data_IF_951323063083
#
_entry.id   IF_951323063083
#
_cell.length_a   1.000
_cell.length_b   1.000
_cell.length_c   1.000
_cell.angle_alpha   90.00
_cell.angle_beta   90.00
_cell.angle_gamma   90.00
#
_symmetry.space_group_name_H-M   'P 1'
#
loop_
_entity.id
_entity.type
_entity.pdbx_description
1 polymer ?
#
# COMPACT_ATOMS: atom_id res chain seq x y z
N UNK A 1 -11.36 -40.03 -3.26
CA UNK A 1 -10.80 -38.72 -2.27
C UNK A 1 -9.23 -38.19 -2.77
N UNK A 2 -9.32 -37.84 -4.23
CA UNK A 2 -7.89 -36.99 -4.57
C UNK A 2 -7.75 -35.80 -3.72
N UNK A 3 -6.77 -35.83 -3.00
CA UNK A 3 -6.54 -34.84 -2.64
C UNK A 3 -6.06 -33.53 -3.54
N UNK A 4 -6.79 -32.33 -3.39
CA UNK A 4 -6.54 -31.38 -3.98
C UNK A 4 -5.54 -30.21 -3.47
N UNK A 5 -4.68 -30.88 -4.32
CA UNK A 5 -3.32 -30.11 -4.13
C UNK A 5 -3.68 -28.61 -5.03
N UNK A 6 -4.28 -27.54 -4.14
CA UNK A 6 -4.37 -26.35 -4.55
C UNK A 6 -3.00 -25.64 -5.48
N UNK A 7 -2.47 -25.94 -6.56
CA UNK A 7 -1.18 -25.55 -6.80
C UNK A 7 -1.16 -23.89 -6.21
N UNK A 8 -0.08 -23.74 -5.07
CA UNK A 8 0.11 -22.40 -4.95
C UNK A 8 -0.08 -21.23 -5.73
N UNK A 9 0.97 -21.41 -7.46
CA UNK A 9 0.96 -20.44 -8.08
C UNK A 9 -0.19 -20.45 -9.11
N UNK A 10 -1.41 -21.25 -8.69
CA UNK A 10 -2.65 -20.90 -9.39
C UNK A 10 -3.38 -19.61 -8.55
N UNK A 11 -3.43 -19.91 -7.22
CA UNK A 11 -4.22 -19.26 -6.42
C UNK A 11 -3.74 -17.44 -6.17
N UNK A 12 -1.90 -17.69 -6.39
CA UNK A 12 -1.09 -16.41 -6.51
C UNK A 12 -1.61 -15.78 -7.99
N UNK A 13 -1.83 -16.27 -8.96
CA UNK A 13 -1.96 -15.64 -10.73
C UNK A 13 -3.14 -15.19 -10.77
N UNK A 14 -4.61 -16.41 -9.90
CA UNK A 14 -5.55 -15.52 -9.64
C UNK A 14 -6.32 -14.13 -9.12
N UNK A 15 -5.11 -14.38 -8.09
CA UNK A 15 -5.14 -13.27 -6.80
C UNK A 15 -4.60 -11.90 -7.87
N UNK A 16 -3.63 -12.00 -8.21
CA UNK A 16 -2.36 -11.20 -9.48
C UNK A 16 -4.02 -10.24 -10.14
N UNK A 17 -4.53 -11.55 -10.61
CA UNK A 17 -5.41 -10.81 -11.89
C UNK A 17 -6.91 -10.07 -11.29
N UNK A 18 -7.36 -10.03 -10.24
CA UNK A 18 -8.36 -9.46 -9.38
C UNK A 18 -7.39 -8.37 -8.91
N UNK A 19 -6.81 -8.52 -8.42
CA UNK A 19 -5.83 -6.63 -7.79
C UNK A 19 -5.50 -6.21 -9.54
N UNK A 20 -4.78 -6.43 -10.78
CA UNK A 20 -4.78 -5.48 -11.63
C UNK A 20 -6.41 -5.92 -12.14
N UNK A 21 -7.08 -6.49 -12.25
CA UNK A 21 -8.85 -5.67 -12.35
C UNK A 21 -9.34 -4.27 -11.75
N UNK A 22 -9.48 -4.35 -10.75
CA UNK A 22 -9.64 -3.42 -9.44
C UNK A 22 -8.62 -2.51 -9.52
N UNK A 23 -7.41 -2.21 -10.14
CA UNK A 23 -6.48 -1.47 -9.69
C UNK A 23 -6.94 -0.50 -11.39
N UNK A 24 -7.16 -1.47 -12.49
CA UNK A 24 -7.60 -0.51 -13.54
C UNK A 24 -8.63 -0.31 -13.39
N UNK A 25 -10.33 -0.32 -12.79
CA UNK A 25 -11.04 0.26 -12.23
C UNK A 25 -11.22 1.48 -12.06
N UNK A 26 -10.00 1.51 -10.32
CA UNK A 26 -9.83 2.62 -9.93
C UNK A 26 -9.32 3.81 -10.83
N UNK A 27 -8.04 3.78 -11.23
CA UNK A 27 -7.37 4.41 -12.48
C UNK A 27 -8.20 4.95 -13.76
N UNK A 28 -9.26 4.29 -14.30
CA UNK A 28 -10.26 4.47 -15.03
C UNK A 28 -10.85 5.58 -14.21
N UNK A 29 -11.97 5.33 -13.25
CA UNK A 29 -12.70 6.47 -12.27
C UNK A 29 -11.85 7.54 -12.16
N UNK A 30 -10.59 7.76 -12.07
CA UNK A 30 -9.77 8.63 -11.66
C UNK A 30 -9.06 9.66 -12.88
N UNK A 31 -9.27 8.47 -13.78
CA UNK A 31 -8.44 9.27 -15.15
C UNK A 31 -7.51 9.25 -15.38
N UNK A 32 -6.23 8.48 -14.23
CA UNK A 32 -4.92 8.44 -14.41
C UNK A 32 -4.85 7.34 -15.40
N UNK A 33 -3.77 7.84 -16.58
CA UNK A 33 -3.42 6.79 -17.24
C UNK A 33 -2.59 5.32 -16.68
N UNK A 34 -3.05 4.25 -17.28
CA UNK A 34 -2.52 2.84 -17.20
C UNK A 34 -0.99 2.86 -17.14
N UNK A 35 -0.71 3.51 -17.83
CA UNK A 35 0.71 3.39 -18.11
C UNK A 35 1.73 3.92 -16.93
N UNK A 36 1.07 4.54 -15.99
CA UNK A 36 1.40 5.39 -14.99
C UNK A 36 1.25 4.81 -13.68
N UNK A 37 -0.04 3.55 -14.07
CA UNK A 37 -0.21 2.75 -12.90
C UNK A 37 0.67 1.43 -13.06
N UNK A 38 0.75 1.25 -14.23
CA UNK A 38 1.06 -0.11 -14.48
C UNK A 38 3.06 0.04 -15.37
N UNK A 39 3.59 1.02 -14.97
CA UNK A 39 4.94 1.25 -15.07
C UNK A 39 5.77 -0.14 -14.80
N UNK A 40 5.83 -0.76 -15.34
CA UNK A 40 7.10 -2.14 -15.17
C UNK A 40 8.23 -1.65 -14.80
N UNK A 41 8.56 -0.93 -14.76
CA UNK A 41 9.99 -0.59 -14.14
C UNK A 41 9.68 0.01 -12.78
N UNK A 42 8.84 0.76 -12.47
CA UNK A 42 8.32 1.09 -10.79
C UNK A 42 8.06 -0.13 -9.86
N UNK A 43 7.03 -0.66 -10.59
CA UNK A 43 6.72 -2.10 -10.40
C UNK A 43 7.70 -3.16 -9.98
N UNK A 44 8.87 -3.01 -11.07
CA UNK A 44 9.57 -4.17 -10.45
C UNK A 44 11.02 -3.49 -9.49
N UNK A 45 10.79 -2.22 -9.32
CA UNK A 45 11.80 -1.61 -7.72
C UNK A 45 10.50 -2.00 -6.59
N UNK A 46 9.66 -1.79 -6.70
CA UNK A 46 8.63 -1.53 -5.53
C UNK A 46 8.39 -3.44 -5.25
N UNK A 47 8.61 -4.44 -5.80
CA UNK A 47 8.21 -6.07 -6.10
C UNK A 47 9.01 -6.61 -5.79
N UNK A 48 10.18 -5.97 -6.11
CA UNK A 48 11.89 -7.04 -6.63
C UNK A 48 11.69 -7.62 -7.69
N UNK A 49 10.11 -7.91 -8.62
CA UNK A 49 10.15 -8.73 -9.62
C UNK A 49 10.84 -8.50 -10.74
N UNK A 50 11.76 -8.97 -11.60
CA UNK A 50 12.13 -8.23 -13.04
C UNK A 50 11.35 -7.84 -13.78
N UNK A 51 11.60 -6.48 -14.25
CA UNK A 51 10.89 -6.16 -15.65
C UNK A 51 10.08 -7.37 -16.22
N UNK A 52 11.06 -7.56 -16.61
CA UNK A 52 10.14 -8.68 -18.16
C UNK A 52 9.55 -9.82 -17.48
N UNK A 53 9.78 -10.13 -16.09
CA UNK A 53 8.24 -11.34 -15.55
C UNK A 53 7.09 -10.63 -15.41
N UNK A 54 7.45 -9.02 -14.67
CA UNK A 54 6.29 -7.80 -14.29
C UNK A 54 5.47 -8.05 -15.93
N UNK A 55 6.17 -7.41 -16.97
CA UNK A 55 5.73 -7.18 -18.46
C UNK A 55 4.72 -8.63 -18.74
N UNK A 56 5.65 -9.76 -18.40
CA UNK A 56 4.94 -10.93 -18.84
C UNK A 56 3.17 -11.40 -18.15
N UNK A 57 3.33 -11.28 -16.27
CA UNK A 57 2.48 -11.58 -15.38
C UNK A 57 1.53 -10.36 -15.83
N UNK A 58 1.56 -9.17 -16.33
CA UNK A 58 0.71 -7.84 -16.18
C UNK A 58 -0.09 -8.58 -17.57
N UNK A 59 0.39 -9.16 -18.90
CA UNK A 59 -0.02 -9.95 -19.97
C UNK A 59 -0.76 -10.91 -19.69
N UNK A 60 -1.07 -11.73 -18.06
CA UNK A 60 -1.55 -12.67 -17.97
C UNK A 60 -1.19 -14.03 -18.60
N UNK A 61 0.41 -13.74 -18.60
CA UNK A 61 1.63 -15.22 -19.10
C UNK A 61 2.04 -15.32 -18.33
N UNK A 62 2.63 -16.96 -17.73
CA UNK A 62 2.88 -17.22 -16.67
C UNK A 62 4.50 -17.03 -16.74
N UNK A 63 5.16 -16.31 -15.70
CA UNK A 63 6.13 -16.26 -15.55
C UNK A 63 6.65 -16.04 -13.86
N UNK A 64 7.85 -16.16 -14.02
CA UNK A 64 8.75 -16.21 -12.12
C UNK A 64 9.78 -17.07 -12.61
N UNK A 65 10.72 -16.85 -11.74
CA UNK A 65 11.88 -17.92 -11.26
C UNK A 65 11.44 -18.78 -9.91
N UNK A 66 11.52 -19.95 -10.91
CA UNK A 66 11.15 -21.50 -9.66
C UNK A 66 12.33 -21.78 -8.74
N UNK A 67 13.48 -21.28 -8.86
CA UNK A 67 14.48 -21.63 -7.64
C UNK A 67 14.40 -20.70 -7.20
N UNK A 68 14.08 -20.74 -5.42
CA UNK A 68 14.13 -19.99 -4.35
C UNK A 68 15.48 -19.02 -4.54
N UNK A 69 17.11 -20.10 -4.84
CA UNK A 69 17.89 -19.04 -4.47
C UNK A 69 18.20 -18.22 -5.68
N UNK A 70 18.29 -18.65 -7.01
CA UNK A 70 18.03 -18.06 -8.47
C UNK A 70 16.91 -16.61 -7.97
N UNK A 71 15.76 -16.60 -7.37
CA UNK A 71 15.06 -15.45 -7.01
C UNK A 71 15.48 -14.93 -6.04
N UNK A 72 16.18 -15.22 -4.84
CA UNK A 72 17.09 -14.63 -3.75
C UNK A 72 17.76 -13.32 -4.39
N UNK A 73 18.35 -14.12 -5.01
CA UNK A 73 19.76 -13.58 -5.89
C UNK A 73 19.17 -12.64 -6.85
N UNK A 74 18.36 -12.31 -8.07
CA UNK A 74 18.22 -11.80 -8.33
C UNK A 74 17.25 -10.20 -7.74
N UNK A 75 16.58 -10.94 -6.61
CA UNK A 75 16.22 -9.47 -6.20
C UNK A 75 17.08 -8.71 -5.12
N UNK A 76 17.95 -9.75 -4.12
CA UNK A 76 19.21 -8.80 -3.77
C UNK A 76 19.85 -7.82 -4.49
N UNK A 77 20.09 -8.54 -5.88
CA UNK A 77 20.79 -7.92 -7.24
C UNK A 77 20.09 -6.17 -7.37
N UNK A 78 18.86 -6.43 -7.34
CA UNK A 78 17.61 -5.31 -7.56
C UNK A 78 18.16 -4.21 -6.71
N UNK A 79 17.71 -5.04 -5.41
CA UNK A 79 17.24 -3.77 -4.40
C UNK A 79 19.31 -3.19 -3.95
N UNK A 80 20.41 -3.86 -4.41
CA UNK A 80 21.35 -3.12 -4.42
C UNK A 80 21.58 -1.97 -5.26
N UNK A 81 20.60 -2.36 -6.52
CA UNK A 81 20.89 -1.17 -7.80
C UNK A 81 20.37 -0.19 -7.26
N UNK A 82 18.64 -0.55 -6.70
CA UNK A 82 17.83 0.60 -6.52
C UNK A 82 17.96 1.58 -5.56
N UNK A 83 18.05 0.59 -4.11
CA UNK A 83 18.45 1.37 -3.30
C UNK A 83 19.49 2.09 -2.81
N UNK A 84 20.22 2.82 -3.31
CA UNK A 84 21.13 3.34 -3.00
C UNK A 84 21.64 4.53 -1.87
N UNK A 85 23.04 4.53 -1.29
CA UNK A 85 23.32 5.55 -0.86
C UNK A 85 22.41 7.09 -1.10
N UNK A 86 22.44 7.47 0.07
CA UNK A 86 22.11 9.32 -0.63
C UNK A 86 23.52 10.09 -1.41
N UNK A 87 24.34 9.32 -1.27
CA UNK A 87 25.75 10.12 -2.44
C UNK A 87 25.57 9.48 -3.95
N UNK A 88 24.72 8.27 -4.12
CA UNK A 88 24.09 7.35 -5.56
C UNK A 88 24.95 6.41 -5.57
N UNK A 89 25.99 5.91 -4.50
CA UNK A 89 26.98 4.63 -4.84
C UNK A 89 25.82 3.63 -3.76
N UNK A 90 26.65 2.34 -4.19
CA UNK A 90 25.97 1.30 -3.72
C UNK A 90 26.45 0.71 -2.14
N UNK A 91 26.24 0.27 -1.61
CA UNK A 91 26.35 -0.42 -0.10
C UNK A 91 27.33 -1.33 -0.23
N UNK A 92 28.58 -0.82 -0.01
CA UNK A 92 29.29 -2.62 0.50
C UNK A 92 28.87 -3.33 1.29
N UNK A 93 29.94 -4.47 1.22
CA UNK A 93 29.34 -5.79 1.77
C UNK A 93 29.63 -5.36 3.23
N UNK A 94 30.50 -4.36 3.75
CA UNK A 94 30.84 -4.31 5.17
C UNK A 94 29.52 -3.40 5.87
N UNK A 95 28.95 -2.60 5.21
CA UNK A 95 27.57 -1.67 5.54
C UNK A 95 26.99 -2.51 5.43
N UNK A 96 26.27 -3.53 4.40
CA UNK A 96 25.39 -4.83 4.46
C UNK A 96 25.84 -5.37 5.68
N UNK A 97 26.77 -6.05 6.17
CA UNK A 97 26.85 -6.46 7.13
C UNK A 97 26.28 -6.32 8.79
N UNK A 98 27.45 -4.97 8.67
CA UNK A 98 27.15 -3.95 9.62
C UNK A 98 25.40 -3.55 10.62
N UNK A 99 24.47 -3.41 9.23
CA UNK A 99 23.13 -2.95 9.41
C UNK A 99 22.51 -4.13 9.23
N UNK A 100 23.11 -5.20 9.07
CA UNK A 100 22.24 -6.11 9.22
C UNK A 100 22.38 -7.00 10.04
N UNK A 101 23.10 -6.55 11.01
CA UNK A 101 24.12 -7.71 12.18
C UNK A 101 24.45 -9.20 12.15
N UNK A 102 25.37 -9.70 10.78
CA UNK A 102 25.79 -10.40 10.20
C UNK A 102 27.60 -10.15 9.87
N UNK A 103 28.34 -11.27 9.73
CA UNK A 103 29.60 -11.13 9.30
C UNK A 103 29.57 -10.38 7.92
N UNK A 104 30.74 -9.64 7.42
CA UNK A 104 31.04 -9.46 6.27
C UNK A 104 31.30 -10.55 5.47
N UNK A 105 31.70 -11.68 5.69
CA UNK A 105 31.89 -12.94 5.06
C UNK A 105 30.17 -13.64 4.60
N UNK A 106 29.39 -13.57 5.72
CA UNK A 106 28.25 -13.89 5.57
C UNK A 106 27.40 -12.88 4.00
N UNK A 107 27.83 -11.49 4.20
CA UNK A 107 27.09 -10.50 3.62
C UNK A 107 27.80 -11.23 2.26
N UNK A 108 29.14 -11.21 2.03
CA UNK A 108 29.76 -11.85 0.78
C UNK A 108 29.29 -12.94 0.50
N UNK A 109 29.26 -14.20 1.31
CA UNK A 109 28.72 -15.55 0.41
C UNK A 109 27.15 -15.33 0.38
N UNK A 110 25.93 -14.34 0.49
CA UNK A 110 24.98 -14.32 0.11
C UNK A 110 24.66 -13.52 -1.23
N UNK A 111 25.31 -12.46 -1.27
CA UNK A 111 25.72 -11.83 -2.49
C UNK A 111 26.04 -12.14 -3.53
N UNK A 112 27.06 -13.15 -3.21
CA UNK A 112 27.77 -14.36 -4.92
C UNK A 112 26.61 -15.20 -4.84
N UNK A 113 26.19 -15.43 -4.02
CA UNK A 113 25.68 -17.41 -4.22
C UNK A 113 25.99 -18.06 -3.56
N UNK A 114 27.35 -18.01 -3.26
CA UNK A 114 27.78 -19.23 -1.89
C UNK A 114 27.61 -19.45 -0.88
N UNK A 115 26.30 -19.28 -0.48
CA UNK A 115 25.25 -19.33 0.36
C UNK A 115 23.72 -19.20 0.02
N UNK A 116 22.87 -20.44 0.61
CA UNK A 116 21.22 -20.11 0.55
C UNK A 116 21.05 -19.31 1.49
N UNK A 117 20.44 -18.51 1.69
CA UNK A 117 20.03 -17.40 2.58
C UNK A 117 18.59 -18.12 4.04
N UNK A 118 18.92 -18.14 4.84
CA UNK A 118 17.99 -18.75 6.10
C UNK A 118 16.66 -16.90 6.01
N UNK A 119 15.78 -17.69 6.55
CA UNK A 119 14.53 -16.93 6.97
C UNK A 119 15.24 -15.73 7.43
N UNK A 120 16.40 -15.76 8.75
CA UNK A 120 17.02 -14.63 9.51
C UNK A 120 17.70 -13.79 8.61
N UNK A 121 18.78 -14.41 7.68
CA UNK A 121 19.21 -13.60 6.84
C UNK A 121 18.00 -12.48 5.91
N UNK A 122 16.86 -13.25 5.33
CA UNK A 122 16.59 -12.03 4.60
C UNK A 122 15.49 -11.23 5.10
N UNK A 123 15.22 -11.79 6.56
CA UNK A 123 14.66 -10.93 7.57
C UNK A 123 15.10 -9.30 7.70
N UNK A 124 16.93 -9.82 8.50
CA UNK A 124 17.57 -9.02 8.62
C UNK A 124 18.12 -8.06 7.11
N UNK A 125 18.50 -8.55 5.90
CA UNK A 125 18.43 -7.96 4.68
C UNK A 125 17.52 -6.70 4.57
N UNK A 126 16.23 -6.96 4.54
CA UNK A 126 14.55 -6.73 4.29
C UNK A 126 14.53 -5.22 5.44
N UNK A 127 15.08 -5.78 6.35
CA UNK A 127 15.14 -4.44 7.41
C UNK A 127 16.23 -3.32 7.29
N UNK A 128 17.36 -4.06 6.60
CA UNK A 128 18.14 -3.06 6.53
C UNK A 128 18.09 -2.26 5.09
N UNK A 129 17.52 -2.95 4.26
CA UNK A 129 16.86 -1.80 3.10
C UNK A 129 16.21 -1.00 2.54
N UNK A 130 15.23 -1.32 4.61
CA UNK A 130 14.07 -1.21 4.51
C UNK A 130 12.97 -1.46 3.70
N UNK A 131 12.74 -2.14 3.24
CA UNK A 131 11.69 -3.31 2.29
C UNK A 131 10.89 -4.20 3.06
N UNK A 132 9.69 -4.48 2.50
CA UNK A 132 8.28 -5.19 3.43
C UNK A 132 8.98 -6.29 3.42
N UNK A 133 8.22 -7.01 4.80
CA UNK A 133 8.71 -8.44 5.14
C UNK A 133 8.38 -9.33 3.77
N UNK A 134 9.15 -10.49 3.41
CA UNK A 134 8.40 -11.22 1.88
C UNK A 134 8.83 -10.71 0.32
N UNK A 135 9.81 -9.76 0.60
CA UNK A 135 10.36 -9.20 -0.78
C UNK A 135 11.17 -9.78 -1.15
N UNK A 136 11.92 -10.86 -0.60
CA UNK A 136 13.14 -12.09 -0.80
C UNK A 136 12.25 -13.11 -0.94
N UNK A 137 11.49 -13.02 -0.39
CA UNK A 137 10.43 -14.67 -0.35
C UNK A 137 9.51 -15.07 -0.91
N UNK A 138 8.86 -14.07 -0.93
CA UNK A 138 7.14 -14.31 -1.90
C UNK A 138 7.69 -14.86 -3.32
N UNK A 139 6.21 -15.56 -3.75
CA UNK A 139 6.84 -15.67 -5.30
C UNK A 139 6.32 -14.81 -6.34
N UNK A 140 6.88 -14.42 -7.46
CA UNK A 140 6.72 -13.44 -8.46
C UNK A 140 5.48 -13.03 -8.58
N UNK A 141 4.67 -13.63 -9.03
CA UNK A 141 3.29 -12.88 -8.78
C UNK A 141 2.37 -12.52 -7.39
N UNK A 142 3.01 -13.25 -6.42
CA UNK A 142 2.42 -12.96 -5.17
C UNK A 142 3.14 -11.60 -4.77
N UNK A 143 4.37 -11.64 -4.78
CA UNK A 143 5.25 -9.85 -4.81
C UNK A 143 4.71 -8.69 -5.67
N UNK A 144 4.47 -8.88 -6.80
CA UNK A 144 3.78 -8.14 -7.90
C UNK A 144 2.07 -8.06 -7.33
N UNK A 145 1.54 -8.82 -6.73
CA UNK A 145 0.21 -8.23 -6.22
C UNK A 145 0.14 -7.40 -4.93
N UNK A 146 1.14 -7.65 -4.19
CA UNK A 146 1.10 -7.33 -2.85
C UNK A 146 1.70 -5.55 -3.27
N UNK A 147 2.55 -5.50 -4.53
CA UNK A 147 2.91 -4.19 -4.74
C UNK A 147 1.96 -3.75 -5.73
N UNK A 148 0.89 -4.18 -6.06
CA UNK A 148 -0.23 -3.52 -6.78
C UNK A 148 -1.29 -2.96 -5.76
N UNK A 149 -1.56 -3.97 -4.75
CA UNK A 149 -2.64 -3.59 -3.38
C UNK A 149 -2.37 -2.39 -2.65
N UNK A 150 -0.81 -1.80 -2.95
CA UNK A 150 0.08 -0.79 -2.65
C UNK A 150 -0.93 0.30 -3.36
N UNK A 151 -0.52 0.59 -4.63
CA UNK A 151 -1.14 1.29 -5.43
C UNK A 151 -2.67 1.49 -5.89
N UNK A 152 -3.03 0.27 -5.18
CA UNK A 152 -4.61 0.36 -4.91
C UNK A 152 -5.37 0.85 -4.01
N UNK A 153 -4.59 0.82 -2.94
CA UNK A 153 -4.89 1.95 -1.67
C UNK A 153 -4.44 3.20 -1.89
N UNK A 154 -3.45 3.31 -2.59
CA UNK A 154 -2.98 5.43 -2.96
C UNK A 154 -4.36 5.83 -3.87
N UNK A 155 -4.32 4.62 -5.03
CA UNK A 155 -6.00 5.26 -6.09
C UNK A 155 -7.28 5.35 -5.07
N UNK A 156 -7.39 4.67 -3.84
CA UNK A 156 -8.46 4.38 -3.05
C UNK A 156 -8.40 5.74 -2.30
N UNK A 157 -7.30 6.00 -1.86
CA UNK A 157 -7.09 7.54 -1.15
C UNK A 157 -7.41 8.15 -1.70
N UNK A 158 -6.86 8.55 -3.38
CA UNK A 158 -6.87 9.50 -3.97
C UNK A 158 -8.80 9.94 -4.34
N UNK A 159 -9.37 8.64 -4.36
CA UNK A 159 -10.38 8.87 -5.00
C UNK A 159 -11.20 9.23 -3.54
N UNK A 160 -11.39 8.93 -2.51
CA UNK A 160 -11.72 9.07 -1.01
C UNK A 160 -11.23 10.99 -0.55
N UNK A 161 -10.75 11.85 -1.23
CA UNK A 161 -9.95 13.06 -1.30
C UNK A 161 -10.93 13.54 -2.70
N UNK A 162 -11.19 12.85 -3.48
CA UNK A 162 -12.19 13.75 -4.83
C UNK A 162 -13.40 13.88 -4.33
N UNK A 163 -14.15 12.38 -3.87
CA UNK A 163 -15.38 11.98 -3.53
C UNK A 163 -15.54 12.76 -2.06
N UNK A 164 -14.59 13.21 -1.18
CA UNK A 164 -14.84 13.73 -0.19
C UNK A 164 -14.01 14.99 0.34
N UNK A 165 -13.72 15.74 -1.13
CA UNK A 165 -13.93 17.18 -1.30
C UNK A 165 -15.57 17.60 -0.75
N UNK A 166 -15.15 18.69 -0.25
CA UNK A 166 -16.62 18.95 0.47
C UNK A 166 -17.48 19.94 0.11
N UNK A 167 -17.97 18.82 -1.15
CA UNK A 167 -19.21 19.98 -1.99
C UNK A 167 -20.99 20.00 -1.59
N UNK A 168 -20.67 19.60 0.32
CA UNK A 168 -21.93 20.15 0.94
C UNK A 168 -21.68 21.26 1.42
N UNK A 169 -21.75 22.33 1.24
CA UNK A 169 -21.51 23.69 2.44
C UNK A 169 -21.86 23.27 3.68
N UNK A 170 -22.91 22.63 3.74
CA UNK A 170 -23.42 22.18 5.54
C UNK A 170 -22.61 21.24 6.15
N UNK A 171 -22.16 20.18 5.44
CA UNK A 171 -21.48 19.24 6.14
C UNK A 171 -20.01 20.40 7.03
N UNK A 172 -19.41 21.10 5.99
CA UNK A 172 -18.43 21.97 6.80
C UNK A 172 -18.87 22.83 7.55
N UNK A 173 -20.10 23.63 7.59
CA UNK A 173 -20.65 24.29 8.37
C UNK A 173 -20.81 24.00 9.94
N UNK A 174 -21.69 22.37 9.42
CA UNK A 174 -21.92 21.59 10.89
C UNK A 174 -20.52 21.01 11.40
N UNK A 175 -19.08 20.86 10.56
CA UNK A 175 -18.47 20.43 11.28
C UNK A 175 -17.40 21.63 12.06
N UNK A 176 -17.68 22.73 11.23
CA UNK A 176 -16.73 24.05 11.95
C UNK A 176 -17.21 24.30 13.03
N UNK A 177 -18.73 24.24 13.40
CA UNK A 177 -19.41 24.89 14.50
C UNK A 177 -19.83 23.78 15.40
N UNK A 178 -18.99 22.72 15.28
CA UNK A 178 -19.48 21.95 16.53
C UNK A 178 -20.63 21.14 16.54
N UNK A 179 -21.49 21.28 15.70
CA UNK A 179 -22.82 20.86 15.70
C UNK A 179 -22.92 19.41 16.45
N UNK A 180 -22.82 18.62 15.80
CA UNK A 180 -22.64 17.63 15.62
C UNK A 180 -22.07 16.85 16.98
N UNK A 181 -21.25 18.08 18.11
CA UNK A 181 -21.07 17.37 19.69
C UNK A 181 -22.30 18.30 20.21
N UNK A 182 -22.99 19.33 20.23
CA UNK A 182 -24.29 19.57 20.01
C UNK A 182 -24.92 18.94 20.29
N UNK A 183 -25.81 18.49 19.35
CA UNK A 183 -26.65 16.95 18.87
C UNK A 183 -26.82 16.23 19.56
N UNK A 184 -25.17 14.94 19.54
CA UNK A 184 -25.10 14.16 20.50
C UNK A 184 -25.11 14.44 22.24
N UNK A 185 -24.30 15.59 22.34
CA UNK A 185 -25.04 16.17 23.92
C UNK A 185 -26.52 15.96 24.14
N UNK A 186 -27.30 16.56 23.03
CA UNK A 186 -28.64 16.98 23.10
C UNK A 186 -29.37 15.29 23.76
N UNK A 187 -28.79 14.61 22.47
CA UNK A 187 -29.30 13.19 22.93
C UNK A 187 -29.56 12.81 24.01
N UNK A 188 -28.47 13.04 24.45
CA UNK A 188 -28.03 12.29 25.93
C UNK A 188 -28.73 12.98 26.97
N UNK A 189 -29.83 14.08 27.03
CA UNK A 189 -30.88 14.52 28.03
C UNK A 189 -31.94 13.37 28.08
N UNK A 190 -31.78 13.65 29.83
CA UNK A 190 -32.72 12.24 30.00
C UNK A 190 -34.19 12.52 30.11
N UNK A 191 -34.77 13.34 29.67
CA UNK A 191 -36.32 13.78 29.30
C UNK A 191 -36.28 14.69 28.32
N UNK A 192 -37.85 14.44 27.20
CA UNK A 192 -38.13 14.81 26.59
C UNK A 192 -38.13 16.58 26.43
N UNK A 193 -38.75 17.08 27.51
CA UNK A 193 -38.82 18.51 28.02
C UNK A 193 -37.47 19.39 27.76
N UNK A 194 -36.11 18.30 28.03
CA UNK A 194 -34.78 18.93 28.24
C UNK A 194 -34.52 19.03 26.62
N UNK A 195 -34.94 18.23 25.65
CA UNK A 195 -34.82 17.98 23.95
C UNK A 195 -35.48 19.43 24.17
N UNK A 196 -36.76 19.69 24.33
CA UNK A 196 -37.62 20.62 23.63
C UNK A 196 -37.18 22.05 23.83
N UNK A 197 -36.24 21.94 25.01
CA UNK A 197 -35.98 23.13 25.67
C UNK A 197 -34.15 23.95 24.29
N UNK A 198 -33.72 22.48 23.93
CA UNK A 198 -32.80 22.77 23.45
C UNK A 198 -33.09 23.29 21.75
N UNK A 199 -34.50 22.70 21.16
CA UNK A 199 -35.24 23.37 20.07
C UNK A 199 -35.09 24.62 20.45
N UNK A 200 -35.98 25.30 21.06
CA UNK A 200 -36.59 26.24 21.51
C UNK A 200 -35.25 27.26 21.73
N UNK A 201 -34.32 26.95 22.20
CA UNK A 201 -32.75 27.74 22.26
C UNK A 201 -32.29 28.39 20.65
N UNK A 202 -32.37 26.59 19.64
CA UNK A 202 -32.29 26.95 18.63
C UNK A 202 -32.97 28.03 17.84
N UNK A 203 -33.95 27.67 17.65
CA UNK A 203 -35.32 28.73 17.10
C UNK A 203 -34.85 30.26 17.63
N UNK A 204 -34.50 30.80 18.85
CA UNK A 204 -34.47 31.88 19.27
C UNK A 204 -33.11 32.32 18.52
N UNK A 205 -32.06 31.52 18.59
CA UNK A 205 -30.64 31.52 18.34
C UNK A 205 -31.30 32.01 16.57
N UNK A 206 -31.67 30.88 16.10
CA UNK A 206 -32.32 31.43 13.99
C UNK A 206 -32.86 32.96 14.01
N UNK A 207 -33.86 33.20 15.03
CA UNK A 207 -34.80 34.24 14.94
C UNK A 207 -33.66 35.57 15.25
N UNK A 208 -32.64 35.62 15.89
CA UNK A 208 -31.74 36.42 16.62
C UNK A 208 -30.80 36.71 14.88
N UNK A 209 -30.35 35.50 14.38
CA UNK A 209 -29.39 36.06 12.88
C UNK A 209 -30.54 36.31 11.76
N UNK A 210 -31.48 36.09 11.74
CA UNK A 210 -32.22 36.95 10.93
C UNK A 210 -32.89 38.39 10.87
N UNK A 211 -32.65 38.59 12.08
CA UNK A 211 -32.98 40.32 11.95
C UNK A 211 -31.50 41.06 11.36
N UNK A 212 -31.37 41.11 10.52
CA UNK A 212 -30.31 42.15 9.94
C UNK A 212 -31.07 43.52 9.82
N UNK A 213 -31.06 44.49 11.50
CA UNK A 213 -31.79 45.55 11.44
C UNK A 213 -30.35 46.68 10.76
N UNK A 214 -30.83 47.44 9.53
CA UNK A 214 -29.97 48.64 8.90
C UNK A 214 -29.46 49.73 9.58
#
# INVERSE_FOLDING_TARGET
MTDDLEVPDATATASLSAVVTRVTALADRLGVPHAEVFDTGRLSVASGVPESVVKALLSGRPAGEPDVQARFLQRLDLLRRTRLKPNGRKYTQQEIADGAGMSRQQAGALINGDRRPTMEHCDALQRFFRVHAGFLTAEDPEALAGALQHTEQELLQRLAEREGAPDDPLERLLQDHGVRGIAWRAAQLPTDQHRDKVAEWLDMLLESVKRPET
#
